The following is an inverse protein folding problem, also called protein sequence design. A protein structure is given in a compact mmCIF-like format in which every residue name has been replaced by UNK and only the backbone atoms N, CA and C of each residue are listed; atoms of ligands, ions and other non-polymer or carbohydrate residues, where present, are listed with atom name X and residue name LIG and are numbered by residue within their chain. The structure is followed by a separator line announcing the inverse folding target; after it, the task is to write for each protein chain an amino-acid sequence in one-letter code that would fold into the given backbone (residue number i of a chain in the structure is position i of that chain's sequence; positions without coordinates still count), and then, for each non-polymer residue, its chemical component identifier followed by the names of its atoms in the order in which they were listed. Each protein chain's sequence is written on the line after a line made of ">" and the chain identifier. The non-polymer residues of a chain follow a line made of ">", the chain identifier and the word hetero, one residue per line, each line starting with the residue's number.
data_IF_491748679680
#
_entry.id   IF_491748679680
#
_cell.length_a   1.000
_cell.length_b   1.000
_cell.length_c   1.000
_cell.angle_alpha   90.00
_cell.angle_beta   90.00
_cell.angle_gamma   90.00
#
_symmetry.space_group_name_H-M   'P 1'
#
loop_
_entity.id
_entity.type
_entity.pdbx_description
1 polymer ?
#
# COMPACT_ATOMS: atom_id res chain seq x y z
N UNK A 1 -15.78 -16.72 2.32
CA UNK A 1 -14.24 -16.61 2.80
C UNK A 1 -13.79 -15.48 3.59
N UNK A 2 -13.25 -16.09 4.72
CA UNK A 2 -12.87 -15.11 5.64
C UNK A 2 -11.66 -14.34 5.65
N UNK A 3 -11.60 -13.36 6.29
CA UNK A 3 -10.49 -12.63 5.84
C UNK A 3 -9.98 -11.84 7.32
N UNK A 4 -8.30 -12.21 7.28
CA UNK A 4 -7.99 -11.78 8.31
C UNK A 4 -6.71 -10.23 7.76
N UNK A 5 -6.86 -9.05 8.96
CA UNK A 5 -6.30 -8.07 8.70
C UNK A 5 -5.58 -8.08 9.72
N UNK A 6 -4.09 -8.03 9.22
CA UNK A 6 -2.85 -8.25 10.21
C UNK A 6 -2.69 -6.45 10.31
N UNK A 7 -2.11 -6.25 11.80
CA UNK A 7 -1.63 -4.71 11.96
C UNK A 7 -0.58 -5.08 13.00
N UNK A 8 0.57 -5.04 13.09
CA UNK A 8 1.48 -5.40 13.88
C UNK A 8 2.67 -5.06 12.98
N UNK A 9 4.02 -4.17 14.52
CA UNK A 9 4.72 -3.83 14.06
C UNK A 9 5.92 -4.53 14.11
N UNK A 10 6.16 -5.67 14.75
CA UNK A 10 7.02 -6.87 14.74
C UNK A 10 7.29 -7.94 13.38
N UNK A 11 8.29 -7.96 12.58
CA UNK A 11 7.79 -8.61 11.25
C UNK A 11 8.26 -10.30 11.37
N UNK A 12 8.47 -10.81 13.06
CA UNK A 12 8.13 -11.98 12.95
C UNK A 12 6.92 -11.95 13.45
N UNK A 13 6.03 -11.60 14.26
CA UNK A 13 4.71 -11.66 14.22
C UNK A 13 3.62 -12.25 12.71
N UNK A 14 4.24 -11.03 12.36
CA UNK A 14 3.43 -10.79 10.71
C UNK A 14 3.60 -12.60 9.62
N UNK A 15 4.37 -12.56 10.05
CA UNK A 15 5.46 -14.03 9.44
C UNK A 15 4.70 -15.47 10.33
N UNK A 16 5.10 -15.31 11.30
CA UNK A 16 3.57 -16.29 12.12
C UNK A 16 2.69 -16.43 12.23
N UNK A 17 1.20 -15.34 11.60
CA UNK A 17 0.32 -15.09 11.62
C UNK A 17 0.03 -15.36 10.16
N UNK A 18 0.65 -15.00 9.20
CA UNK A 18 0.18 -15.16 7.84
C UNK A 18 0.69 -16.52 7.64
N UNK A 19 1.70 -17.47 8.41
CA UNK A 19 1.55 -19.20 8.30
C UNK A 19 0.24 -19.81 8.63
N UNK A 20 0.25 -19.21 10.05
CA UNK A 20 -1.65 -19.73 10.54
C UNK A 20 -2.71 -19.51 9.28
N UNK A 21 -2.63 -18.76 8.59
CA UNK A 21 -3.72 -17.81 8.18
C UNK A 21 -3.77 -18.87 6.48
N UNK A 22 -2.73 -18.91 6.25
CA UNK A 22 -2.19 -20.16 5.45
C UNK A 22 -2.79 -21.07 5.58
N UNK A 23 -2.07 -21.71 6.63
CA UNK A 23 -2.86 -23.15 7.06
C UNK A 23 -4.25 -23.34 7.21
N UNK A 24 -5.30 -22.24 7.44
CA UNK A 24 -6.33 -22.11 7.71
C UNK A 24 -7.53 -21.78 6.42
N UNK A 25 -6.74 -21.21 5.84
CA UNK A 25 -6.97 -21.53 4.12
C UNK A 25 -7.64 -20.05 4.34
N UNK A 26 -7.52 -19.01 4.40
CA UNK A 26 -7.83 -17.56 5.24
C UNK A 26 -6.92 -16.33 3.87
N UNK A 27 -7.54 -15.81 3.38
CA UNK A 27 -6.94 -14.78 2.60
C UNK A 27 -6.31 -13.20 4.06
N UNK A 28 -4.53 -13.09 3.73
CA UNK A 28 -4.01 -12.44 4.53
C UNK A 28 -3.64 -11.14 3.35
N UNK A 29 -4.57 -10.20 4.29
CA UNK A 29 -4.65 -8.58 3.67
C UNK A 29 -3.46 -8.14 4.64
N UNK A 30 -2.38 -7.75 4.23
CA UNK A 30 -1.07 -6.98 4.71
C UNK A 30 -1.64 -5.55 4.84
N UNK A 31 -2.18 -4.70 6.13
CA UNK A 31 -2.38 -3.35 6.14
C UNK A 31 -0.96 -2.99 6.55
N UNK A 32 -0.26 -2.03 5.54
CA UNK A 32 0.86 -1.39 5.40
C UNK A 32 0.34 -0.07 6.55
N UNK A 33 0.18 -0.12 7.69
CA UNK A 33 -0.68 1.31 8.04
C UNK A 33 0.93 1.60 8.89
N UNK A 34 1.61 2.37 7.69
CA UNK A 34 2.39 3.55 8.25
C UNK A 34 3.15 3.81 7.15
N UNK A 35 2.45 4.40 5.84
CA UNK A 35 3.30 5.71 5.11
C UNK A 35 2.77 6.77 6.39
N UNK A 36 3.38 7.43 7.03
CA UNK A 36 3.14 8.69 7.42
C UNK A 36 2.42 9.57 6.44
N UNK A 37 1.94 10.40 6.60
CA UNK A 37 1.35 11.58 5.75
C UNK A 37 2.53 12.72 5.45
N UNK A 38 3.59 12.55 5.88
CA UNK A 38 4.78 12.43 4.90
C UNK A 38 5.18 11.80 4.07
N UNK A 39 5.25 10.66 3.79
CA UNK A 39 5.83 9.77 3.07
C UNK A 39 4.98 9.46 1.51
N UNK A 40 3.48 9.69 2.28
CA UNK A 40 2.96 10.12 0.88
C UNK A 40 3.04 11.33 0.41
N UNK A 41 3.25 12.28 1.00
CA UNK A 41 3.51 13.62 0.06
C UNK A 41 5.13 13.79 -0.67
N UNK A 42 5.39 12.94 0.19
CA UNK A 42 7.19 13.14 -0.40
C UNK A 42 6.91 11.51 -2.05
N UNK A 43 6.32 11.28 -1.91
CA UNK A 43 5.63 10.15 -3.21
C UNK A 43 5.11 10.85 -4.40
N UNK A 44 4.32 11.51 -3.64
CA UNK A 44 3.47 12.00 -4.77
C UNK A 44 4.18 13.24 -5.31
N UNK A 45 5.67 14.32 -4.82
CA UNK A 45 5.83 14.82 -5.12
C UNK A 45 6.93 14.53 -5.79
N UNK A 46 7.61 12.86 -5.94
CA UNK A 46 8.18 12.76 -6.74
C UNK A 46 7.74 12.20 -8.13
N UNK A 47 6.35 11.61 -7.80
CA UNK A 47 5.74 11.17 -8.77
C UNK A 47 5.80 12.40 -9.84
N UNK A 48 4.93 14.00 -9.45
CA UNK A 48 4.84 15.26 -9.54
C UNK A 48 5.92 15.24 -10.86
N UNK A 49 7.29 15.20 -9.91
CA UNK A 49 8.70 15.69 -10.73
C UNK A 49 9.05 14.60 -12.10
N UNK A 50 8.52 13.19 -11.85
CA UNK A 50 8.57 12.31 -13.20
C UNK A 50 8.40 12.64 -14.08
N UNK A 51 6.62 12.89 -13.80
CA UNK A 51 5.60 14.08 -15.12
C UNK A 51 6.30 14.91 -15.75
N UNK A 52 6.91 15.99 -15.15
CA UNK A 52 7.57 17.03 -15.71
C UNK A 52 8.82 16.84 -16.61
N UNK A 53 9.56 15.97 -15.90
CA UNK A 53 10.87 14.84 -16.83
C UNK A 53 10.35 14.40 -17.94
N UNK A 54 9.45 14.33 -18.16
CA UNK A 54 8.71 12.96 -19.15
C UNK A 54 9.01 11.50 -18.73
N UNK A 55 9.60 11.31 -17.65
CA UNK A 55 9.69 9.81 -17.12
C UNK A 55 8.30 9.21 -16.94
N UNK A 56 7.14 9.77 -16.45
CA UNK A 56 6.46 9.29 -16.07
C UNK A 56 5.26 9.88 -17.11
N UNK A 57 4.09 9.03 -17.38
CA UNK A 57 3.26 9.82 -18.31
C UNK A 57 2.15 10.67 -17.67
N UNK A 58 1.48 11.67 -18.28
CA UNK A 58 0.90 12.71 -17.20
C UNK A 58 -0.59 11.87 -17.13
N UNK A 59 -1.05 11.69 -15.79
CA UNK A 59 -2.44 11.82 -15.41
C UNK A 59 -3.59 12.92 -15.76
N UNK A 60 -4.71 12.40 -16.29
CA UNK A 60 -5.28 13.71 -16.64
C UNK A 60 -6.14 13.96 -14.99
N UNK A 61 -6.03 15.12 -14.90
CA UNK A 61 -6.77 15.98 -13.40
C UNK A 61 -8.01 14.98 -12.72
N UNK A 62 -8.71 14.57 -13.71
CA UNK A 62 -10.10 13.83 -13.45
C UNK A 62 -9.59 12.19 -12.74
N UNK A 63 -8.38 11.78 -13.19
CA UNK A 63 -7.84 10.44 -12.53
C UNK A 63 -7.37 10.69 -11.38
N UNK A 64 -6.72 11.93 -10.80
CA UNK A 64 -6.35 12.34 -9.56
C UNK A 64 -7.96 12.57 -8.55
N UNK A 65 -8.81 12.62 -8.79
CA UNK A 65 -9.87 13.17 -8.23
C UNK A 65 -11.06 11.91 -8.05
N UNK A 66 -10.87 11.35 -9.07
CA UNK A 66 -11.65 10.17 -8.86
C UNK A 66 -11.38 8.70 -8.64
N UNK A 67 -9.70 8.52 -7.84
CA UNK A 67 -9.20 7.47 -7.30
C UNK A 67 -9.41 6.27 -8.43
N UNK A 68 -9.12 6.42 -9.51
CA UNK A 68 -9.58 4.75 -10.08
C UNK A 68 -8.27 4.85 -10.86
#
# INVERSE_FOLDING_TARGET
>A
MDTIILQSNSKNDLKLIAEIAKKMGVTVVKKNSSSSIMDEIEQGLKEVKLMKEGKLQKKPLNDLINGK
#
